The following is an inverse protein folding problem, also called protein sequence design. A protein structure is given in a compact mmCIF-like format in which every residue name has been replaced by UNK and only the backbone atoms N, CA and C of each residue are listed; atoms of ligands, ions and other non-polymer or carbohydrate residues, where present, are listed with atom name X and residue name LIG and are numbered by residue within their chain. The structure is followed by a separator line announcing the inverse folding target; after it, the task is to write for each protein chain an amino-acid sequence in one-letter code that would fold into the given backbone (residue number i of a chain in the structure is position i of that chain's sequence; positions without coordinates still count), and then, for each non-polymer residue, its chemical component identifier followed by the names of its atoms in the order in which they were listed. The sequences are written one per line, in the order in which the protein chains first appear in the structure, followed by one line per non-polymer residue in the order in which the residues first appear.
data_IF_547601715920
#
_entry.id   IF_547601715920
#
_cell.length_a   1.000
_cell.length_b   1.000
_cell.length_c   1.000
_cell.angle_alpha   90.00
_cell.angle_beta   90.00
_cell.angle_gamma   90.00
#
_symmetry.space_group_name_H-M   'P 1'
#
loop_
_entity.id
_entity.type
_entity.pdbx_description
1 polymer ?
#
# COMPACT_ATOMS: atom_id res chain seq x y z
N UNK A 1 25.35 0.89 -16.24
CA UNK A 1 24.18 -0.10 -16.10
C UNK A 1 22.88 0.97 -16.39
N UNK A 2 22.90 1.46 -17.52
CA UNK A 2 21.61 2.16 -18.01
C UNK A 2 20.18 1.05 -17.53
N UNK A 3 19.29 1.61 -17.11
CA UNK A 3 17.91 1.47 -16.76
C UNK A 3 17.66 2.06 -18.15
N UNK A 4 16.67 0.93 -18.57
CA UNK A 4 15.63 1.45 -19.61
C UNK A 4 14.66 2.17 -18.91
N UNK A 5 14.62 3.11 -19.29
CA UNK A 5 13.15 3.81 -18.92
C UNK A 5 11.87 3.41 -19.12
N UNK A 6 11.36 2.28 -20.54
CA UNK A 6 10.88 1.35 -20.67
C UNK A 6 10.52 0.15 -19.78
N UNK A 7 11.40 -0.04 -19.07
CA UNK A 7 11.50 -1.22 -18.25
C UNK A 7 10.90 -0.90 -16.77
N UNK A 8 11.53 0.08 -16.27
CA UNK A 8 11.25 1.51 -14.90
C UNK A 8 9.29 1.45 -15.10
N UNK A 9 9.42 1.51 -16.17
CA UNK A 9 7.62 2.19 -16.53
C UNK A 9 6.66 0.73 -16.67
N UNK A 10 7.49 -0.12 -17.00
CA UNK A 10 6.55 -1.25 -16.95
C UNK A 10 6.45 -2.46 -15.52
N UNK A 11 7.41 -1.86 -15.09
CA UNK A 11 7.76 -2.47 -13.47
C UNK A 11 6.70 -1.76 -12.34
N UNK A 12 6.82 -0.45 -12.77
CA UNK A 12 5.77 0.57 -12.22
C UNK A 12 4.26 0.20 -12.67
N UNK A 13 4.07 0.00 -14.10
CA UNK A 13 2.51 -0.21 -14.13
C UNK A 13 2.08 -1.75 -13.74
N UNK A 14 2.73 -2.86 -13.37
CA UNK A 14 2.36 -3.99 -12.78
C UNK A 14 2.20 -3.69 -11.29
N UNK A 15 2.97 -2.66 -10.72
CA UNK A 15 2.43 -2.57 -9.24
C UNK A 15 0.87 -1.46 -9.24
N UNK A 16 1.24 -0.73 -9.74
CA UNK A 16 -0.30 0.13 -9.68
C UNK A 16 -1.33 -1.10 -10.00
N UNK A 17 -1.49 -2.24 -10.98
CA UNK A 17 -2.52 -3.06 -11.03
C UNK A 17 -2.52 -4.13 -9.72
N UNK A 18 -2.04 -4.16 -8.89
CA UNK A 18 -1.92 -4.47 -7.36
C UNK A 18 -3.01 -3.72 -6.46
N UNK A 19 -2.41 -2.28 -6.91
CA UNK A 19 -3.31 -1.64 -6.20
C UNK A 19 -4.69 -1.17 -6.24
N UNK A 20 -5.10 -0.96 -7.75
CA UNK A 20 -6.00 -0.79 -8.17
C UNK A 20 -7.14 -2.30 -7.92
N UNK A 21 -6.59 -3.34 -7.60
CA UNK A 21 -7.22 -4.84 -7.34
C UNK A 21 -7.82 -4.27 -6.02
N UNK A 22 -6.65 -4.32 -5.06
CA UNK A 22 -7.27 -3.89 -3.37
C UNK A 22 -8.26 -2.36 -3.49
N UNK A 23 -8.12 -1.34 -4.33
CA UNK A 23 -9.19 -0.16 -3.86
C UNK A 23 -10.35 -0.75 -4.60
N UNK A 24 -10.45 -1.99 -5.90
CA UNK A 24 -11.90 -2.25 -6.00
C UNK A 24 -12.22 -3.60 -4.91
N UNK A 25 -11.64 -4.06 -4.66
CA UNK A 25 -12.11 -4.65 -3.09
C UNK A 25 -12.36 -4.20 -2.15
N UNK A 26 -11.80 -3.13 -2.03
CA UNK A 26 -12.23 -2.08 -0.92
C UNK A 26 -13.86 -1.47 -1.10
N UNK A 27 -13.60 -1.23 -2.78
CA UNK A 27 -15.27 -0.66 -3.15
C UNK A 27 -16.42 -1.42 -3.11
N UNK A 28 -16.23 -3.09 -3.12
CA UNK A 28 -17.15 -3.60 -3.03
C UNK A 28 -17.47 -4.26 -1.89
N UNK A 29 -16.41 -4.37 -1.22
CA UNK A 29 -16.71 -4.38 0.74
C UNK A 29 -17.78 -2.78 0.87
N UNK A 30 -17.06 -1.78 0.55
CA UNK A 30 -18.25 -0.73 1.03
C UNK A 30 -19.52 -0.98 0.33
N UNK A 31 -19.74 -1.00 -0.90
CA UNK A 31 -21.09 -1.45 -1.31
C UNK A 31 -21.97 -2.95 -0.61
N UNK A 32 -21.28 -3.49 -0.42
CA UNK A 32 -22.04 -4.67 0.85
C UNK A 32 -22.65 -3.73 1.89
N UNK A 33 -21.82 -2.82 2.35
CA UNK A 33 -22.54 -2.21 3.79
C UNK A 33 -23.84 -1.47 3.41
N UNK A 34 -25.25 -1.78 4.55
CA UNK A 34 -26.01 -0.43 4.12
C UNK A 34 -25.96 0.97 4.56
N UNK A 35 -26.35 1.96 3.74
CA UNK A 35 -26.03 2.94 3.94
C UNK A 35 -26.05 3.81 5.39
N UNK A 36 -27.03 2.92 6.28
CA UNK A 36 -27.36 3.92 7.39
C UNK A 36 -25.44 3.44 8.55
N UNK A 37 -25.01 2.44 8.19
CA UNK A 37 -23.72 1.98 8.49
C UNK A 37 -22.89 3.08 8.26
N UNK A 38 -22.43 3.16 7.09
CA UNK A 38 -21.37 3.80 6.42
C UNK A 38 -21.06 4.92 7.08
N UNK A 39 -19.47 4.72 7.83
CA UNK A 39 -19.15 5.85 8.24
C UNK A 39 -17.95 6.54 7.82
N UNK A 40 -17.50 7.66 7.81
CA UNK A 40 -16.49 8.08 7.49
C UNK A 40 -14.74 7.42 7.84
N UNK A 41 -14.98 6.77 8.90
CA UNK A 41 -13.91 5.44 9.61
C UNK A 41 -14.18 4.33 8.59
N UNK A 42 -15.10 3.88 8.04
CA UNK A 42 -14.78 3.10 7.32
C UNK A 42 -14.32 3.12 5.78
N UNK A 43 -14.00 4.25 5.04
CA UNK A 43 -13.23 5.23 4.29
C UNK A 43 -11.93 4.81 4.90
N UNK A 44 -11.54 4.92 5.94
CA UNK A 44 -10.06 4.68 6.19
C UNK A 44 -9.80 3.20 6.38
N UNK A 45 -10.85 2.79 6.60
CA UNK A 45 -10.18 0.85 6.64
C UNK A 45 -9.94 0.51 5.83
N UNK A 46 -8.80 -0.31 5.35
CA UNK A 46 -8.89 -1.22 4.25
C UNK A 46 -9.27 -2.83 4.78
N UNK A 47 -9.78 -3.75 4.25
CA UNK A 47 -10.66 -5.18 5.02
C UNK A 47 -9.72 -6.10 4.96
N UNK A 48 -8.57 -5.92 4.16
CA UNK A 48 -7.52 -6.61 4.14
C UNK A 48 -5.97 -6.33 4.92
N UNK A 49 -6.08 -5.54 5.62
CA UNK A 49 -5.21 -5.03 6.38
C UNK A 49 -4.70 -5.73 7.67
N UNK A 50 -3.14 -5.69 7.99
CA UNK A 50 -2.48 -6.47 8.87
C UNK A 50 -2.98 -6.68 10.61
N UNK A 51 -3.47 -5.63 10.54
CA UNK A 51 -4.58 -5.28 11.74
C UNK A 51 -5.38 -6.45 11.88
N UNK A 52 -6.25 -7.01 11.07
CA UNK A 52 -7.08 -8.05 11.17
C UNK A 52 -6.31 -9.32 11.08
N UNK A 53 -5.39 -9.22 10.85
CA UNK A 53 -4.48 -10.05 11.47
C UNK A 53 -3.37 -10.60 12.61
N UNK A 54 -3.63 -9.33 13.38
CA UNK A 54 -2.74 -9.19 14.31
C UNK A 54 -3.87 -8.69 15.81
N UNK A 55 -3.66 -9.42 17.03
CA UNK A 55 -4.26 -9.07 17.54
C UNK A 55 -4.44 -7.15 18.20
N UNK A 56 -5.13 -6.74 17.93
CA UNK A 56 -4.32 -5.06 18.24
C UNK A 56 -4.65 -5.06 19.87
N UNK A 57 -5.09 -5.52 20.87
CA UNK A 57 -5.29 -5.51 22.23
C UNK A 57 -4.03 -5.40 22.82
N UNK A 58 -2.99 -5.80 21.73
CA UNK A 58 -1.50 -6.17 22.39
C UNK A 58 -0.53 -4.90 21.50
N UNK A 59 -0.95 -4.15 20.78
CA UNK A 59 -0.07 -3.27 20.08
C UNK A 59 -0.97 -1.48 20.41
N UNK A 60 0.45 -0.92 20.80
CA UNK A 60 0.70 0.42 21.03
C UNK A 60 -0.43 1.46 19.68
N UNK A 61 -0.64 2.27 19.98
CA UNK A 61 -1.64 3.24 19.36
C UNK A 61 -0.97 3.71 18.17
N UNK A 62 0.05 3.75 17.68
CA UNK A 62 0.98 4.36 16.88
C UNK A 62 1.15 2.88 15.61
N UNK A 63 1.01 1.84 16.22
CA UNK A 63 1.20 0.50 15.89
C UNK A 63 0.25 0.03 15.13
N UNK A 64 -1.26 0.50 15.62
CA UNK A 64 -2.13 -0.10 15.04
C UNK A 64 -2.79 1.01 14.04
N UNK A 65 -2.54 2.28 13.95
CA UNK A 65 -2.49 3.43 12.92
C UNK A 65 -1.56 2.72 11.71
N UNK A 66 -0.33 2.58 11.89
CA UNK A 66 0.62 1.87 11.14
C UNK A 66 0.22 0.23 10.29
N UNK A 67 -0.24 -0.58 11.03
CA UNK A 67 -0.66 -1.84 10.49
C UNK A 67 -1.95 -1.80 9.85
N UNK A 68 -3.29 -0.67 10.15
CA UNK A 68 -4.24 -0.53 9.30
C UNK A 68 -3.96 0.11 8.41
N UNK A 69 -2.81 1.06 7.88
CA UNK A 69 -2.53 1.35 6.52
C UNK A 69 -1.67 0.44 5.85
N UNK A 70 -1.00 -0.49 6.20
CA UNK A 70 -0.30 -2.25 5.78
C UNK A 70 -1.19 -3.01 5.10
N UNK A 71 -1.86 -3.18 4.09
CA UNK A 71 -2.88 -4.03 3.81
C UNK A 71 -1.71 -5.01 2.83
N UNK A 72 -2.54 -6.87 2.82
CA UNK A 72 -1.73 -7.92 2.40
C UNK A 72 -1.60 -7.56 0.43
N UNK A 73 -2.22 -6.17 -0.18
CA UNK A 73 -2.09 -5.95 -1.76
C UNK A 73 -0.59 -5.21 -1.56
N UNK A 74 -0.59 -4.59 -0.47
CA UNK A 74 0.77 -3.97 -0.31
C UNK A 74 2.20 -4.57 -0.09
N UNK A 75 2.05 -5.80 0.37
CA UNK A 75 2.77 -7.27 0.67
C UNK A 75 3.22 -7.93 -0.97
N UNK A 76 1.59 -8.08 -1.24
CA UNK A 76 1.53 -8.08 -2.88
C UNK A 76 2.67 -7.80 -3.74
N UNK A 77 2.17 -6.02 -3.64
CA UNK A 77 3.09 -5.75 -4.54
C UNK A 77 4.37 -5.43 -4.35
N UNK A 78 5.27 -5.05 -2.85
CA UNK A 78 6.43 -5.70 -2.78
C UNK A 78 6.83 -7.21 -3.48
N UNK A 79 6.31 -7.88 -3.24
CA UNK A 79 6.77 -9.33 -3.19
C UNK A 79 7.24 -9.27 -4.92
N UNK A 80 5.81 -8.61 -5.54
CA UNK A 80 5.57 -8.54 -7.48
C UNK A 80 6.93 -8.23 -7.71
N UNK A 81 6.76 -6.71 -7.01
CA UNK A 81 8.05 -5.22 -7.82
C UNK A 81 9.58 -6.31 -7.51
N UNK A 82 9.26 -6.39 -6.36
CA UNK A 82 10.81 -7.20 -6.07
C UNK A 82 11.19 -8.78 -6.91
N UNK A 83 10.25 -9.01 -7.63
CA UNK A 83 10.25 -10.44 -8.38
C UNK A 83 10.63 -9.80 -9.55
N UNK A 84 10.11 -8.73 -10.09
CA UNK A 84 10.42 -8.05 -11.63
C UNK A 84 11.21 -7.93 -11.38
N UNK A 85 12.12 -6.97 -10.82
CA UNK A 85 13.38 -6.78 -10.65
C UNK A 85 14.26 -7.10 -10.73
N UNK A 86 14.26 -8.16 -9.58
CA UNK A 86 15.34 -10.00 -10.10
C UNK A 86 15.18 -10.01 -11.59
N UNK A 87 13.92 -10.64 -11.98
CA UNK A 87 14.16 -10.83 -13.36
C UNK A 87 14.54 -10.00 -14.04
N UNK A 88 14.42 -8.63 -13.89
CA UNK A 88 14.86 -7.78 -15.26
C UNK A 88 16.38 -7.60 -14.95
N UNK A 89 17.18 -7.25 -14.02
CA UNK A 89 18.34 -6.94 -12.95
C UNK A 89 18.65 -8.11 -12.70
N UNK A 90 19.08 -9.60 -12.56
CA UNK A 90 19.13 -10.70 -12.31
C UNK A 90 20.04 -10.04 -10.85
N UNK A 91 19.71 -9.68 -10.09
CA UNK A 91 20.02 -9.32 -9.20
C UNK A 91 19.31 -10.75 -7.66
N UNK A 92 20.14 -10.66 -6.75
CA UNK A 92 19.70 -11.28 -5.66
C UNK A 92 18.30 -11.01 -5.02
N UNK A 93 17.41 -12.06 -5.11
CA UNK A 93 15.89 -11.79 -4.26
C UNK A 93 15.94 -10.83 -3.27
N UNK A 94 16.41 -11.17 -2.31
CA UNK A 94 16.56 -10.72 -1.13
C UNK A 94 16.68 -8.73 -1.43
N UNK A 95 18.25 -8.45 -2.53
CA UNK A 95 18.12 -7.28 -2.61
C UNK A 95 17.10 -6.64 -3.60
N UNK A 96 16.32 -7.16 -3.94
CA UNK A 96 15.44 -7.00 -4.71
C UNK A 96 14.21 -6.74 -4.14
N UNK A 97 13.94 -7.02 -3.10
CA UNK A 97 13.00 -7.18 -2.44
C UNK A 97 13.29 -5.64 -1.30
N UNK A 98 14.78 -5.38 -1.02
CA UNK A 98 15.17 -4.14 -0.36
C UNK A 98 14.89 -2.68 -1.26
N UNK A 99 15.28 -2.88 -2.15
CA UNK A 99 15.01 -2.10 -3.35
C UNK A 99 13.26 -2.04 -3.55
N UNK A 100 12.62 -2.35 -3.63
CA UNK A 100 10.87 -2.43 -3.77
C UNK A 100 10.14 -2.30 -2.16
N UNK A 101 11.09 -2.11 -1.21
CA UNK A 101 10.69 -1.99 0.37
C UNK A 101 11.08 -0.32 0.37
N UNK A 102 12.56 -0.41 -0.44
CA UNK A 102 12.68 1.58 -0.31
C UNK A 102 11.82 2.18 -1.12
N UNK A 103 11.57 2.20 -2.38
CA UNK A 103 10.40 2.78 -3.17
C UNK A 103 8.69 2.39 -2.29
N UNK A 104 8.34 1.52 -2.06
CA UNK A 104 7.25 1.37 -1.00
C UNK A 104 7.52 2.77 0.34
N UNK A 105 8.48 2.57 0.79
CA UNK A 105 8.82 3.65 2.05
C UNK A 105 8.63 5.14 2.00
N UNK A 106 9.09 5.18 0.37
CA UNK A 106 8.98 6.67 -0.30
C UNK A 106 7.80 7.19 -0.70
N UNK A 107 6.64 5.92 -0.99
CA UNK A 107 5.07 6.43 -1.39
C UNK A 107 4.57 6.48 -0.04
N UNK A 108 5.23 6.00 0.99
CA UNK A 108 4.35 6.09 2.41
C UNK A 108 4.75 7.44 2.94
N UNK A 109 5.58 7.67 2.67
CA UNK A 109 6.20 9.32 3.22
C UNK A 109 5.62 10.33 2.12
N UNK A 110 5.64 10.15 0.94
CA UNK A 110 4.65 10.88 0.09
C UNK A 110 3.37 10.80 0.38
N UNK A 111 2.53 9.64 0.52
CA UNK A 111 0.83 9.68 1.06
C UNK A 111 0.97 10.59 2.47
N UNK A 112 1.84 10.09 3.47
CA UNK A 112 1.53 10.84 4.97
C UNK A 112 1.67 12.38 4.24
N UNK A 113 3.01 13.46 3.22
CA UNK A 113 2.95 14.62 3.36
C UNK A 113 1.52 14.82 2.64
N UNK A 114 0.95 13.87 1.21
CA UNK A 114 -0.58 14.53 0.93
C UNK A 114 -1.52 14.64 1.77
N UNK A 115 -1.63 13.48 3.06
CA UNK A 115 -2.60 13.45 3.32
C UNK A 115 -2.47 14.94 4.75
N UNK A 116 -1.24 15.28 5.36
CA UNK A 116 -1.18 16.31 6.38
C UNK A 116 -1.15 17.65 5.47
N UNK A 117 -0.85 17.55 4.26
CA UNK A 117 -1.30 18.98 3.29
C UNK A 117 -2.59 19.34 3.40
N UNK A 118 -3.78 17.95 2.85
CA UNK A 118 -4.73 17.80 3.05
C UNK A 118 -5.15 18.19 4.63
N UNK A 119 -5.10 17.63 4.98
CA UNK A 119 -5.88 17.79 6.60
C UNK A 119 -5.14 19.56 6.77
N UNK A 120 -4.36 19.90 6.47
CA UNK A 120 -4.02 21.21 6.73
C UNK A 120 -4.62 22.83 6.05
N UNK A 121 -5.34 21.69 4.68
CA UNK A 121 -6.05 22.94 3.64
C UNK A 121 -7.74 23.01 4.18
N UNK A 122 -8.07 21.62 4.67
CA UNK A 122 -9.54 21.38 4.73
C UNK A 122 -9.98 21.63 6.16
N UNK A 123 -8.80 21.61 7.57
CA UNK A 123 -9.35 21.74 8.81
C UNK A 123 -8.28 22.97 9.19
N UNK A 124 -7.99 23.63 8.19
CA UNK A 124 -7.24 24.99 8.41
C UNK A 124 -8.61 26.07 8.69
#
# INVERSE_FOLDING_TARGET
MELKLKEVFRIASYGVIILLIGSLVKSIWLMSIPREQLTIKMFSHMPLSLTNLVNPYKMDHIMVGLFNSINIFEILWILTIGFLIKLLYNIKFTKSVIYSLGVWVLVLIFQTGLNLYVARVFHG
#
